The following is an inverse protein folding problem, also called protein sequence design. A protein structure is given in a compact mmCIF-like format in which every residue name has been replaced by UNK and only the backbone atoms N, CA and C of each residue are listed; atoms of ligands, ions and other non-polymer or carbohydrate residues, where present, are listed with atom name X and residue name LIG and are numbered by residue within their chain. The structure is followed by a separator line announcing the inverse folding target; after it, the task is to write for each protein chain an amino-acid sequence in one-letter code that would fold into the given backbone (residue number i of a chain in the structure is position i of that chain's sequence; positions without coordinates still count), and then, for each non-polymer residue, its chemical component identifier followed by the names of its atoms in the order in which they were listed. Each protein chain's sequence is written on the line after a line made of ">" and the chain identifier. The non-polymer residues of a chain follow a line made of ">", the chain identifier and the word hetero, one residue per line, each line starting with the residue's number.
data_IF_434110250017
#
_entry.id   IF_434110250017
#
_cell.length_a   1.000
_cell.length_b   1.000
_cell.length_c   1.000
_cell.angle_alpha   90.00
_cell.angle_beta   90.00
_cell.angle_gamma   90.00
#
_symmetry.space_group_name_H-M   'P 1'
#
loop_
_entity.id
_entity.type
_entity.pdbx_description
1 polymer ?
#
# COMPACT_ATOMS: atom_id res chain seq x y z
N UNK A 1 -4.05 -17.49 -7.69
CA UNK A 1 -4.31 -16.71 -6.91
C UNK A 1 -3.38 -17.79 -5.68
N UNK A 2 -2.55 -16.90 -4.46
CA UNK A 2 -2.06 -17.71 -3.85
C UNK A 2 -2.93 -17.36 -2.38
N UNK A 3 -3.14 -18.27 -1.76
CA UNK A 3 -3.88 -18.34 0.27
C UNK A 3 -3.60 -16.62 0.65
N UNK A 4 -2.36 -15.95 0.13
CA UNK A 4 -2.03 -14.75 0.81
C UNK A 4 -2.32 -13.66 0.35
N UNK A 5 -2.36 -13.65 -1.19
CA UNK A 5 -3.22 -13.12 -2.33
C UNK A 5 -4.70 -13.19 -1.88
N UNK A 6 -5.30 -13.74 -1.91
CA UNK A 6 -6.74 -13.84 -1.55
C UNK A 6 -6.92 -13.15 0.17
N UNK A 7 -6.05 -13.39 0.59
CA UNK A 7 -6.48 -12.69 2.66
C UNK A 7 -6.27 -11.22 2.26
N UNK A 8 -4.51 -10.62 1.20
CA UNK A 8 -4.97 -9.43 0.99
C UNK A 8 -5.66 -8.94 0.21
N UNK A 9 -6.69 -9.19 -0.45
CA UNK A 9 -7.49 -8.54 -0.85
C UNK A 9 -8.92 -8.70 -0.04
N UNK A 10 -9.38 -9.27 0.54
CA UNK A 10 -10.07 -9.29 1.41
C UNK A 10 -9.94 -8.53 2.78
N UNK A 11 -9.01 -8.37 3.28
CA UNK A 11 -8.60 -7.04 3.88
C UNK A 11 -8.35 -5.71 3.08
N UNK A 12 -8.28 -5.44 1.97
CA UNK A 12 -8.00 -4.40 1.32
C UNK A 12 -9.84 -4.09 0.76
N UNK A 13 -10.46 -4.76 0.32
CA UNK A 13 -11.90 -5.19 0.13
C UNK A 13 -12.80 -4.30 0.91
N UNK A 14 -12.30 -5.06 2.54
CA UNK A 14 -12.83 -4.73 3.95
C UNK A 14 -12.90 -3.28 4.45
N UNK A 15 -11.58 -2.48 4.00
CA UNK A 15 -11.20 -1.08 4.12
C UNK A 15 -11.62 -0.27 3.70
N UNK A 16 -11.96 -0.75 1.97
CA UNK A 16 -12.74 0.13 1.05
C UNK A 16 -14.14 0.22 1.34
N UNK A 17 -14.66 -1.21 2.00
CA UNK A 17 -16.24 -1.17 2.18
C UNK A 17 -16.64 -1.58 0.62
N UNK A 18 -16.11 -1.94 0.10
CA UNK A 18 -16.59 -2.66 -1.36
C UNK A 18 -16.98 -3.79 -0.98
N UNK A 19 -18.54 -4.34 -1.60
CA UNK A 19 -18.99 -5.46 -1.15
C UNK A 19 -19.22 -6.18 -2.82
N UNK A 20 -18.79 -6.89 -3.22
CA UNK A 20 -18.91 -7.52 -4.76
C UNK A 20 -17.12 -8.16 -5.27
N UNK A 21 -17.20 -8.77 -6.03
CA UNK A 21 -16.02 -9.78 -6.87
C UNK A 21 -15.71 -8.80 -8.17
N UNK A 22 -16.75 -8.09 -8.78
CA UNK A 22 -16.26 -7.29 -10.23
C UNK A 22 -14.89 -6.18 -9.95
N UNK A 23 -14.74 -6.26 -9.33
CA UNK A 23 -13.38 -5.17 -8.88
C UNK A 23 -12.17 -6.10 -8.25
N UNK A 24 -12.32 -7.10 -7.97
CA UNK A 24 -10.86 -7.78 -7.35
C UNK A 24 -9.74 -7.78 -8.18
N UNK A 25 -9.59 -8.02 -9.44
CA UNK A 25 -8.87 -7.73 -10.46
C UNK A 25 -8.17 -6.65 -10.10
N UNK A 26 -8.78 -5.46 -10.31
CA UNK A 26 -8.07 -4.10 -10.47
C UNK A 26 -7.65 -3.75 -8.67
N UNK A 27 -8.25 -4.24 -7.15
CA UNK A 27 -7.38 -4.17 -6.23
C UNK A 27 -6.40 -4.92 -6.44
N UNK A 28 -6.40 -6.31 -6.26
CA UNK A 28 -5.23 -6.78 -6.64
C UNK A 28 -3.91 -6.01 -7.20
N UNK A 29 -4.50 -5.64 -8.64
CA UNK A 29 -3.40 -4.70 -9.02
C UNK A 29 -2.80 -3.75 -8.81
N UNK A 30 -3.70 -2.83 -7.79
CA UNK A 30 -3.85 -2.07 -7.13
C UNK A 30 -2.50 -2.02 -5.67
N UNK A 31 -2.93 -3.65 -5.01
CA UNK A 31 -2.21 -3.78 -3.92
C UNK A 31 -0.51 -4.45 -4.59
N UNK A 32 -0.29 -5.21 -5.76
CA UNK A 32 0.63 -5.37 -5.98
C UNK A 32 1.65 -4.08 -6.50
N UNK A 33 1.02 -3.10 -7.06
CA UNK A 33 1.57 -1.47 -7.92
C UNK A 33 2.15 -1.18 -6.31
N UNK A 34 1.23 -1.26 -5.24
CA UNK A 34 1.56 -0.75 -4.11
C UNK A 34 2.74 -1.15 -3.17
N UNK A 35 3.06 -2.39 -3.03
CA UNK A 35 4.05 -3.19 -2.63
C UNK A 35 4.79 -2.75 -3.45
N UNK A 36 5.19 -2.80 -5.05
CA UNK A 36 7.06 -2.50 -5.55
C UNK A 36 7.18 -1.27 -4.99
N UNK A 37 6.04 -0.01 -5.28
CA UNK A 37 6.20 1.44 -5.06
C UNK A 37 6.85 1.86 -3.89
N UNK A 38 6.19 1.08 -2.82
CA UNK A 38 6.85 0.87 -1.45
C UNK A 38 8.36 0.39 -1.35
N UNK A 39 8.65 -0.90 -1.47
CA UNK A 39 9.79 -1.26 -1.95
C UNK A 39 10.69 -0.90 -3.02
N UNK A 40 10.54 0.12 -3.96
CA UNK A 40 10.95 1.01 -4.65
C UNK A 40 11.80 1.98 -3.52
N UNK A 41 10.90 2.88 -3.31
CA UNK A 41 11.23 3.84 -1.91
C UNK A 41 11.78 3.69 -1.17
N UNK A 42 11.40 2.58 -0.48
CA UNK A 42 12.17 1.99 0.89
C UNK A 42 13.11 0.95 1.30
N UNK A 43 13.32 0.26 0.01
CA UNK A 43 14.26 -1.32 0.02
C UNK A 43 13.65 -2.42 0.57
N UNK A 44 12.13 -1.51 1.14
CA UNK A 44 11.80 -2.94 1.76
C UNK A 44 11.27 -4.04 0.93
N UNK A 45 11.39 -5.23 1.53
CA UNK A 45 11.11 -6.55 0.90
C UNK A 45 9.73 -7.20 1.82
N UNK A 46 9.20 -7.17 0.96
CA UNK A 46 7.18 -8.06 0.89
C UNK A 46 7.30 -9.47 1.09
N UNK A 47 6.96 -10.60 1.32
CA UNK A 47 6.28 -10.25 2.87
C UNK A 47 6.90 -9.64 4.19
N UNK A 48 5.87 -8.74 4.62
CA UNK A 48 6.74 -8.15 5.90
C UNK A 48 5.88 -7.91 6.91
N UNK A 49 6.03 -8.44 8.17
CA UNK A 49 5.25 -8.23 9.35
C UNK A 49 5.16 -6.98 10.19
N UNK A 50 5.20 -5.73 9.11
CA UNK A 50 5.67 -4.13 9.62
C UNK A 50 3.81 -3.80 9.33
N UNK A 51 3.05 -3.42 10.52
CA UNK A 51 1.71 -3.33 10.61
C UNK A 51 1.69 -1.63 9.81
N UNK A 52 2.55 -0.77 9.86
CA UNK A 52 2.95 0.04 9.40
C UNK A 52 3.23 0.57 7.64
N UNK A 53 3.61 -0.50 7.15
CA UNK A 53 3.91 -0.75 5.71
C UNK A 53 2.64 -1.44 5.26
N UNK A 54 1.81 -2.38 5.99
CA UNK A 54 0.47 -2.77 5.65
C UNK A 54 -0.23 -1.67 5.65
N UNK A 55 -0.47 -0.67 6.44
CA UNK A 55 -1.24 0.34 6.45
C UNK A 55 -0.72 1.80 5.17
N UNK A 56 0.49 1.22 4.62
CA UNK A 56 0.60 2.07 3.51
C UNK A 56 0.23 1.55 2.68
N UNK A 57 0.39 0.27 2.45
CA UNK A 57 -0.30 -0.48 0.97
C UNK A 57 -1.83 -0.28 0.89
N UNK A 58 -2.53 -0.46 2.27
CA UNK A 58 -3.66 -0.01 1.83
C UNK A 58 -4.03 1.05 1.57
N UNK A 59 -3.77 2.49 2.03
CA UNK A 59 -3.14 3.90 2.02
C UNK A 59 -3.27 4.15 0.33
N UNK A 60 -2.43 3.47 -0.25
CA UNK A 60 -2.48 3.44 -1.68
C UNK A 60 -3.03 2.56 -2.73
N UNK A 61 -3.48 1.96 -2.13
CA UNK A 61 -5.26 1.45 -2.78
C UNK A 61 -6.25 1.85 -2.50
N UNK A 62 -6.42 2.50 -1.20
CA UNK A 62 -7.91 3.63 -1.20
C UNK A 62 -7.54 4.75 -2.33
N UNK A 63 -6.20 5.23 -2.35
CA UNK A 63 -6.30 6.55 -3.08
C UNK A 63 -6.50 6.21 -4.44
N UNK A 64 -5.61 5.29 -5.38
CA UNK A 64 -6.05 5.00 -6.43
C UNK A 64 -7.49 4.47 -6.95
N UNK A 65 -8.15 3.50 -5.78
CA UNK A 65 -9.72 3.15 -6.14
C UNK A 65 -10.60 4.12 -6.09
N UNK A 66 -10.57 5.48 -4.78
CA UNK A 66 -11.03 6.79 -5.14
C UNK A 66 -11.01 7.80 -6.15
N UNK A 67 -9.29 7.98 -6.78
CA UNK A 67 -9.18 8.55 -7.75
C UNK A 67 -8.68 7.56 -8.82
N UNK A 68 -10.10 7.52 -9.58
CA UNK A 68 -9.83 6.52 -10.75
C UNK A 68 -9.80 7.57 -11.87
N UNK A 69 -9.87 9.04 -11.76
CA UNK A 69 -10.12 9.70 -12.97
C UNK A 69 -8.17 10.48 -13.01
N UNK A 70 -7.85 9.91 -14.49
CA UNK A 70 -6.57 10.74 -14.84
C UNK A 70 -6.73 12.24 -14.13
N UNK A 71 -7.72 12.80 -14.84
CA UNK A 71 -8.17 14.24 -14.91
C UNK A 71 -8.06 14.95 -13.83
N UNK A 72 -6.96 15.99 -13.42
CA UNK A 72 -7.37 17.05 -12.87
C UNK A 72 -7.08 17.56 -10.80
N UNK A 73 -7.31 16.48 -10.01
CA UNK A 73 -6.83 17.43 -8.91
C UNK A 73 -5.76 16.69 -8.31
N UNK A 74 -4.34 16.78 -8.08
CA UNK A 74 -3.11 16.30 -7.26
C UNK A 74 -3.54 16.59 -6.11
N UNK A 75 -4.82 15.89 -5.45
CA UNK A 75 -5.30 15.83 -4.32
C UNK A 75 -4.04 15.75 -3.09
N UNK A 76 -3.97 16.68 -2.34
CA UNK A 76 -3.05 16.46 -0.78
C UNK A 76 -2.13 15.43 -0.45
N UNK A 77 -3.68 14.19 -1.24
CA UNK A 77 -3.02 12.82 -0.45
C UNK A 77 -1.76 12.29 -0.63
N UNK A 78 -1.42 12.79 -2.47
CA UNK A 78 0.12 12.51 -2.67
C UNK A 78 1.22 12.86 -1.46
N UNK A 79 0.84 14.23 -1.32
CA UNK A 79 2.11 14.41 0.16
C UNK A 79 2.12 13.95 1.02
N UNK A 80 0.77 13.24 1.66
CA UNK A 80 0.09 12.21 2.97
C UNK A 80 1.15 10.98 2.36
N UNK A 81 0.77 10.18 1.39
CA UNK A 81 1.47 8.89 0.86
C UNK A 81 3.46 9.22 0.57
N UNK A 82 3.74 10.07 0.46
CA UNK A 82 4.89 10.62 0.21
C UNK A 82 5.37 10.74 1.77
N UNK A 83 4.77 11.49 2.78
CA UNK A 83 5.62 11.32 4.30
C UNK A 83 4.91 9.71 4.66
N UNK A 84 4.63 9.28 4.33
CA UNK A 84 3.75 7.74 4.86
C UNK A 84 5.10 6.81 4.78
N UNK A 85 5.43 6.96 3.15
CA UNK A 85 6.76 6.42 2.97
C UNK A 85 8.00 7.08 3.36
N UNK A 86 8.12 8.38 3.74
CA UNK A 86 9.25 8.71 4.33
C UNK A 86 9.16 8.07 5.75
N UNK A 87 8.46 8.49 6.14
CA UNK A 87 8.33 7.90 8.07
C UNK A 87 8.96 6.52 7.74
N UNK A 88 8.16 5.40 6.74
CA UNK A 88 8.68 3.89 6.53
C UNK A 88 9.76 3.67 6.63
N UNK A 89 10.35 4.56 5.51
CA UNK A 89 12.18 4.62 5.46
C UNK A 89 12.87 5.28 6.44
N UNK A 90 12.57 5.71 7.32
CA UNK A 90 13.06 6.05 8.43
C UNK A 90 13.27 5.22 9.56
N UNK A 91 11.75 4.25 9.86
CA UNK A 91 11.54 3.76 11.14
C UNK A 91 12.71 2.40 10.36
N UNK A 92 12.56 1.51 9.32
CA UNK A 92 13.49 0.65 8.70
C UNK A 92 14.62 1.12 8.98
N UNK A 93 14.92 1.91 8.64
CA UNK A 93 16.75 2.19 8.62
C UNK A 93 17.21 2.31 10.34
N UNK A 94 16.68 2.63 11.39
CA UNK A 94 16.40 2.73 12.39
C UNK A 94 16.55 0.72 12.72
N UNK A 95 15.88 -0.35 12.58
CA UNK A 95 15.95 -1.85 12.65
C UNK A 95 17.51 -2.01 12.43
N UNK A 96 18.39 -1.63 11.55
CA UNK A 96 19.41 -1.94 11.13
C UNK A 96 20.62 -1.40 12.09
N UNK A 97 20.32 0.04 12.26
CA UNK A 97 21.23 1.08 13.08
C UNK A 97 21.67 0.41 14.72
N UNK A 98 21.01 -0.01 15.30
CA UNK A 98 20.89 -1.00 16.65
C UNK A 98 21.25 -2.05 16.65
N UNK A 99 21.79 -2.78 15.46
CA UNK A 99 22.56 -3.88 15.66
C UNK A 99 24.28 -3.79 15.44
N UNK A 100 25.15 -2.74 16.24
CA UNK A 100 26.45 -2.68 16.83
C UNK A 100 26.63 -1.99 18.02
#
# INVERSE_FOLDING_TARGET
>A
MTETQQKELEEAKKFLRVDGDLEDDLILGFIASAKEYITSATGLKFPNNSARADLCVKAFVTHWYENREIAGTTSNLDGVLTTLINQLKYTVSETDADAE
#
